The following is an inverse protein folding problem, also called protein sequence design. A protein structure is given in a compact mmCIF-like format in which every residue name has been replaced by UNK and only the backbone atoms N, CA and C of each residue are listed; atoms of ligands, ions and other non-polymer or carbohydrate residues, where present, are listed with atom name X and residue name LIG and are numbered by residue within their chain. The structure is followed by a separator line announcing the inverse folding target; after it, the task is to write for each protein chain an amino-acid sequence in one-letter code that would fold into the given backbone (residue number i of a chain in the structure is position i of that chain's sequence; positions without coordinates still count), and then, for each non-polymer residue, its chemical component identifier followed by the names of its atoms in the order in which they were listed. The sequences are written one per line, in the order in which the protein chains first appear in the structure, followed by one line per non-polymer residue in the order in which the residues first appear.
data_IF_116479986893
#
_entry.id   IF_116479986893
#
_cell.length_a   1.000
_cell.length_b   1.000
_cell.length_c   1.000
_cell.angle_alpha   90.00
_cell.angle_beta   90.00
_cell.angle_gamma   90.00
#
_symmetry.space_group_name_H-M   'P 1'
#
loop_
_entity.id
_entity.type
_entity.pdbx_description
1 polymer ?
#
# COMPACT_ATOMS: atom_id res chain seq x y z
N UNK A 1 -20.52 0.62 36.34
CA UNK A 1 -20.76 0.52 35.70
C UNK A 1 -21.55 -1.17 34.61
N UNK A 2 -23.20 -1.17 34.17
CA UNK A 2 -23.23 -2.70 33.87
C UNK A 2 -23.22 -2.63 32.41
N UNK A 3 -22.92 -3.62 31.55
CA UNK A 3 -22.56 -3.58 30.06
C UNK A 3 -23.95 -4.13 30.02
N UNK A 4 -24.52 -4.08 28.82
CA UNK A 4 -25.82 -5.61 28.67
C UNK A 4 -25.26 -5.83 27.41
N UNK A 5 -25.21 -7.08 27.31
CA UNK A 5 -25.09 -8.23 26.21
C UNK A 5 -26.18 -8.27 25.36
N UNK A 6 -26.42 -7.75 23.91
CA UNK A 6 -27.40 -7.64 23.48
C UNK A 6 -27.09 -8.91 21.99
N UNK A 7 -25.98 -9.29 21.91
CA UNK A 7 -25.87 -10.12 21.24
C UNK A 7 -24.55 -11.18 21.55
N UNK A 8 -24.78 -12.59 20.32
CA UNK A 8 -23.82 -13.58 21.17
C UNK A 8 -23.13 -13.65 19.50
N UNK A 9 -21.39 -14.12 19.64
CA UNK A 9 -20.87 -13.95 18.35
C UNK A 9 -20.72 -15.93 17.95
N UNK A 10 -21.21 -16.05 17.13
CA UNK A 10 -20.50 -17.62 16.20
C UNK A 10 -19.46 -17.40 15.55
N UNK A 11 -18.71 -18.23 16.12
CA UNK A 11 -17.27 -18.11 15.12
C UNK A 11 -16.79 -19.84 15.41
N UNK A 12 -16.00 -20.66 14.23
CA UNK A 12 -14.88 -20.98 14.28
C UNK A 12 -14.08 -21.36 15.43
N UNK A 13 -13.82 -19.67 16.09
CA UNK A 13 -12.53 -20.14 16.86
C UNK A 13 -12.91 -20.08 18.44
N UNK A 14 -12.61 -21.58 19.10
CA UNK A 14 -12.99 -21.51 20.34
C UNK A 14 -11.89 -20.24 20.88
N UNK A 15 -10.74 -19.98 20.81
CA UNK A 15 -9.62 -19.84 21.57
C UNK A 15 -8.75 -18.72 20.59
N UNK A 16 -8.24 -17.61 20.98
CA UNK A 16 -7.73 -16.81 20.24
C UNK A 16 -6.58 -17.47 19.90
N UNK A 17 -6.20 -17.29 18.21
CA UNK A 17 -5.32 -17.57 17.35
C UNK A 17 -4.51 -16.14 16.75
N UNK A 18 -5.07 -14.64 17.16
CA UNK A 18 -4.30 -13.84 16.67
C UNK A 18 -5.33 -12.97 15.68
N UNK A 19 -5.33 -11.86 15.62
CA UNK A 19 -6.62 -11.10 14.91
C UNK A 19 -6.34 -11.37 13.65
N UNK A 20 -4.85 -11.68 12.88
CA UNK A 20 -5.33 -11.16 10.99
C UNK A 20 -5.99 -12.72 10.63
N UNK A 21 -6.00 -13.59 11.72
CA UNK A 21 -5.72 -14.73 11.46
C UNK A 21 -7.23 -14.90 11.56
N UNK A 22 -8.16 -14.51 12.27
CA UNK A 22 -9.30 -14.41 12.64
C UNK A 22 -10.36 -14.04 11.78
N UNK A 23 -9.78 -12.34 11.61
CA UNK A 23 -10.16 -11.52 9.99
C UNK A 23 -10.52 -12.21 8.89
N UNK A 24 -10.01 -12.94 8.60
CA UNK A 24 -9.98 -13.43 7.62
C UNK A 24 -10.91 -15.09 7.30
N UNK A 25 -12.09 -14.61 8.00
CA UNK A 25 -13.15 -15.51 7.91
C UNK A 25 -14.26 -15.00 8.15
N UNK A 26 -15.39 -15.57 7.76
CA UNK A 26 -17.48 -15.23 8.68
C UNK A 26 -17.08 -15.79 9.90
N UNK A 27 -18.30 -14.68 10.44
CA UNK A 27 -18.59 -15.00 11.58
C UNK A 27 -20.02 -14.64 11.54
N UNK A 28 -21.03 -15.19 12.85
CA UNK A 28 -21.99 -15.28 13.01
C UNK A 28 -22.62 -14.00 14.03
N UNK A 29 -23.27 -12.67 14.12
CA UNK A 29 -23.59 -12.41 15.30
C UNK A 29 -25.10 -12.79 15.52
N UNK A 30 -25.55 -13.32 16.75
CA UNK A 30 -26.85 -13.56 16.74
C UNK A 30 -27.43 -12.72 18.36
N UNK A 31 -28.20 -11.48 17.52
CA UNK A 31 -28.74 -10.67 18.32
C UNK A 31 -30.22 -11.42 19.41
N UNK A 32 -30.19 -10.75 20.69
CA UNK A 32 -31.48 -10.85 21.36
C UNK A 32 -32.76 -11.13 20.80
N UNK A 33 -33.73 -11.55 21.28
CA UNK A 33 -34.83 -11.00 20.76
C UNK A 33 -35.08 -10.05 21.16
N UNK A 34 -35.18 -9.81 22.29
CA UNK A 34 -35.58 -8.60 22.61
C UNK A 34 -35.12 -7.12 22.15
N UNK A 35 -34.06 -7.56 21.33
CA UNK A 35 -33.05 -6.30 20.48
C UNK A 35 -33.29 -6.20 19.50
N UNK A 36 -34.32 -6.83 18.57
CA UNK A 36 -34.32 -7.32 16.94
C UNK A 36 -35.02 -6.00 16.64
N UNK A 37 -35.87 -5.32 16.80
CA UNK A 37 -35.97 -3.88 15.90
C UNK A 37 -34.83 -3.10 16.06
N UNK A 38 -33.99 -2.87 17.08
CA UNK A 38 -32.69 -2.34 17.08
C UNK A 38 -31.99 -2.43 15.34
N UNK A 39 -32.25 -3.51 14.39
CA UNK A 39 -31.37 -4.36 13.53
C UNK A 39 -32.30 -3.19 12.00
N UNK A 40 -33.74 -2.52 12.43
CA UNK A 40 -34.06 -1.93 11.52
C UNK A 40 -33.10 -1.12 10.41
N UNK A 41 -33.25 -1.40 9.20
CA UNK A 41 -32.35 -0.72 7.86
C UNK A 41 -31.17 -1.09 8.33
N UNK A 42 -30.25 -1.77 8.86
CA UNK A 42 -29.11 -2.03 8.82
C UNK A 42 -28.07 -2.93 7.83
N UNK A 43 -29.02 -2.92 6.98
CA UNK A 43 -28.46 -3.68 5.46
C UNK A 43 -28.25 -2.61 4.74
N UNK A 44 -28.64 -1.21 4.83
CA UNK A 44 -28.33 -0.11 3.75
C UNK A 44 -26.87 -0.10 4.05
N UNK A 45 -26.38 -0.25 5.06
CA UNK A 45 -24.78 -0.37 5.61
C UNK A 45 -23.74 -1.31 4.96
N UNK A 46 -22.98 -1.16 3.95
CA UNK A 46 -21.82 -2.08 3.93
C UNK A 46 -21.35 -2.90 4.68
N UNK A 47 -20.86 -1.71 6.26
CA UNK A 47 -19.69 -1.90 7.24
C UNK A 47 -20.09 -1.39 8.58
N UNK A 48 -19.82 -2.39 9.42
CA UNK A 48 -20.62 -2.31 10.67
C UNK A 48 -19.41 -1.97 12.07
N UNK A 49 -19.71 -1.07 12.67
CA UNK A 49 -18.50 -1.54 13.93
C UNK A 49 -19.53 -2.32 14.79
N UNK A 50 -18.45 -3.23 15.39
CA UNK A 50 -19.03 -4.20 16.26
C UNK A 50 -18.37 -3.81 17.53
N UNK A 51 -18.99 -3.54 18.74
CA UNK A 51 -18.37 -3.47 20.29
C UNK A 51 -18.54 -4.81 20.72
N UNK A 52 -17.55 -5.44 21.37
CA UNK A 52 -17.76 -6.54 22.16
C UNK A 52 -16.97 -6.86 23.41
N UNK A 53 -17.20 -8.16 24.25
CA UNK A 53 -16.31 -7.64 25.34
C UNK A 53 -15.61 -9.22 25.64
N UNK A 54 -14.02 -8.98 25.81
CA UNK A 54 -13.15 -9.89 26.06
C UNK A 54 -13.37 -10.77 27.09
N UNK A 55 -14.47 -11.16 27.02
CA UNK A 55 -14.95 -12.49 28.20
C UNK A 55 -14.15 -13.21 28.97
N UNK A 56 -12.87 -13.74 27.94
CA UNK A 56 -11.78 -14.34 28.58
C UNK A 56 -10.73 -13.92 29.03
N UNK A 57 -11.11 -12.49 29.01
CA UNK A 57 -9.22 -11.87 29.36
C UNK A 57 -9.36 -11.34 30.74
N UNK A 58 -8.00 -11.53 31.01
CA UNK A 58 -8.28 -11.51 32.77
C UNK A 58 -6.89 -10.32 32.94
N UNK A 59 -7.36 -9.71 34.14
CA UNK A 59 -6.26 -8.46 34.10
C UNK A 59 -5.98 -7.59 33.30
N UNK A 60 -5.11 -6.79 33.84
CA UNK A 60 -4.12 -5.95 32.84
C UNK A 60 -2.46 -5.32 32.86
N UNK A 61 -1.74 -5.26 31.96
CA UNK A 61 -0.49 -4.60 32.08
C UNK A 61 -0.96 -3.23 31.69
N UNK A 62 -0.34 -2.76 32.32
CA UNK A 62 -0.33 -1.14 32.00
C UNK A 62 1.24 -0.75 31.05
N UNK A 63 1.68 -2.09 31.01
CA UNK A 63 2.79 -1.46 29.67
C UNK A 63 3.40 -3.25 29.64
N UNK A 64 3.41 -3.35 28.43
CA UNK A 64 3.71 -4.82 27.86
C UNK A 64 4.32 -4.74 26.64
N UNK A 65 5.42 -5.78 26.16
CA UNK A 65 6.08 -6.16 25.05
C UNK A 65 4.63 -6.66 23.90
N UNK A 66 4.41 -5.80 23.03
CA UNK A 66 3.40 -6.28 22.12
C UNK A 66 3.84 -6.42 20.56
N UNK A 67 3.13 -7.23 19.98
CA UNK A 67 3.50 -8.11 18.38
C UNK A 67 4.02 -7.34 17.93
N UNK A 68 3.61 -5.69 17.59
CA UNK A 68 4.33 -4.56 16.55
C UNK A 68 4.81 -3.62 17.18
N UNK A 69 6.11 -3.68 17.43
CA UNK A 69 6.79 -2.37 17.84
C UNK A 69 7.04 -2.16 19.02
N UNK A 70 6.92 -3.24 19.75
CA UNK A 70 8.16 -3.82 20.55
C UNK A 70 7.73 -3.54 22.42
N UNK A 71 7.60 -2.90 23.04
CA UNK A 71 7.36 -2.42 24.57
C UNK A 71 6.43 -1.68 24.32
N UNK A 72 5.20 -1.16 24.82
CA UNK A 72 4.49 -0.34 24.66
C UNK A 72 3.04 0.04 25.67
N UNK A 73 2.87 0.94 26.24
CA UNK A 73 1.95 1.59 26.92
C UNK A 73 0.35 0.60 26.28
N UNK A 74 -0.44 0.34 27.66
CA UNK A 74 -1.56 -0.59 27.28
C UNK A 74 -2.33 0.59 26.22
N UNK A 75 -2.54 1.62 26.20
CA UNK A 75 -3.79 2.26 25.67
C UNK A 75 -3.15 2.90 24.42
N UNK A 76 -1.65 2.57 24.07
CA UNK A 76 -1.10 2.37 23.05
C UNK A 76 -1.21 1.14 21.94
N UNK A 77 -1.93 0.75 22.49
CA UNK A 77 -1.89 -0.75 22.13
C UNK A 77 -3.68 -1.28 21.53
N UNK A 78 -3.81 -2.08 21.24
CA UNK A 78 -4.61 -2.72 21.12
C UNK A 78 -5.21 -4.29 21.76
N UNK A 79 -3.98 -4.52 22.66
CA UNK A 79 -4.35 -5.49 23.43
C UNK A 79 -5.55 -6.03 24.10
N UNK A 80 -6.01 -7.39 24.08
CA UNK A 80 -7.36 -7.22 25.00
C UNK A 80 -7.64 -7.55 26.68
N UNK A 81 -6.19 -7.23 26.93
CA UNK A 81 -5.91 -7.37 28.52
C UNK A 81 -5.68 -6.09 29.01
N UNK A 82 -7.06 -5.59 29.14
CA UNK A 82 -7.32 -4.15 29.38
C UNK A 82 -8.11 -3.66 30.44
N UNK A 83 -8.43 -2.79 31.61
CA UNK A 83 -9.49 -2.20 32.41
C UNK A 83 -11.18 -2.11 31.94
N UNK A 84 -11.25 -2.04 30.86
CA UNK A 84 -12.30 -2.34 30.00
C UNK A 84 -12.17 -3.20 29.51
N UNK A 85 -12.73 -4.30 29.54
CA UNK A 85 -12.31 -5.26 28.12
C UNK A 85 -13.13 -4.99 27.11
N UNK A 86 -12.83 -4.26 26.49
CA UNK A 86 -14.15 -3.98 25.22
C UNK A 86 -13.03 -3.91 23.66
N UNK A 87 -13.31 -4.77 23.05
CA UNK A 87 -12.91 -4.46 21.59
C UNK A 87 -14.16 -4.00 20.92
N UNK A 88 -13.26 -3.52 19.87
CA UNK A 88 -14.07 -2.86 18.35
C UNK A 88 -13.59 -3.08 17.43
N UNK A 89 -14.29 -3.38 16.36
CA UNK A 89 -13.76 -4.01 15.11
C UNK A 89 -14.56 -3.68 13.85
N UNK A 90 -14.73 -2.63 12.76
CA UNK A 90 -15.30 -2.66 11.62
C UNK A 90 -15.27 -4.20 10.98
N UNK A 91 -16.60 -4.48 10.50
CA UNK A 91 -16.83 -5.97 9.78
C UNK A 91 -17.62 -5.38 8.45
N UNK A 92 -17.60 -6.22 7.20
CA UNK A 92 -17.83 -6.54 6.31
C UNK A 92 -19.70 -6.99 6.43
N UNK A 93 -20.78 -6.35 6.15
CA UNK A 93 -21.80 -7.27 6.28
C UNK A 93 -22.20 -7.48 5.55
N UNK A 94 -22.63 -9.45 5.18
CA UNK A 94 -22.35 -9.89 4.14
C UNK A 94 -23.97 -10.11 3.41
N UNK A 95 -25.25 -10.15 4.83
CA UNK A 95 -26.52 -10.76 4.66
C UNK A 95 -26.75 -10.67 6.52
N UNK A 96 -28.23 -9.89 6.32
CA UNK A 96 -28.80 -10.78 7.82
C UNK A 96 -30.00 -11.52 7.42
N UNK A 97 -29.85 -12.61 7.95
CA UNK A 97 -31.27 -13.31 8.22
C UNK A 97 -32.11 -13.31 9.80
N UNK A 98 -32.95 -13.01 9.81
CA UNK A 98 -34.22 -12.42 10.87
C UNK A 98 -33.11 -11.73 12.19
N UNK A 99 -32.75 -12.55 13.22
CA UNK A 99 -32.09 -12.09 13.94
C UNK A 99 -29.96 -12.74 14.14
N UNK A 100 -29.82 -13.19 12.60
CA UNK A 100 -28.03 -13.32 12.49
C UNK A 100 -27.92 -12.13 11.08
N UNK A 101 -26.77 -11.64 11.82
CA UNK A 101 -25.94 -10.80 10.73
C UNK A 101 -24.97 -11.87 10.44
N UNK A 102 -24.51 -12.00 9.28
CA UNK A 102 -23.35 -12.59 8.58
C UNK A 102 -22.18 -11.58 8.17
N UNK A 103 -21.25 -11.90 8.90
CA UNK A 103 -20.36 -10.59 8.40
C UNK A 103 -18.83 -11.44 8.38
N UNK A 104 -18.09 -10.19 7.88
CA UNK A 104 -16.66 -10.61 7.32
C UNK A 104 -15.79 -9.96 8.45
N UNK A 105 -14.28 -10.27 8.69
CA UNK A 105 -13.50 -9.39 9.44
C UNK A 105 -13.58 -9.76 11.02
N UNK A 106 -14.49 -10.29 11.31
CA UNK A 106 -14.78 -9.86 13.08
C UNK A 106 -13.37 -10.68 13.51
N UNK A 107 -12.48 -10.18 14.83
CA UNK A 107 -11.70 -11.51 15.33
C UNK A 107 -11.86 -11.39 17.12
N UNK A 108 -13.13 -12.27 16.78
CA UNK A 108 -14.10 -12.34 18.06
C UNK A 108 -14.12 -13.98 18.19
N UNK A 109 -13.68 -14.54 19.39
CA UNK A 109 -13.69 -15.69 19.16
C UNK A 109 -15.49 -16.39 19.32
N UNK A 110 -15.32 -17.57 19.45
CA UNK A 110 -16.97 -18.13 19.60
C UNK A 110 -17.45 -18.24 20.80
N UNK A 111 -18.72 -17.31 21.08
CA UNK A 111 -19.28 -16.80 22.65
C UNK A 111 -19.26 -15.73 23.17
N UNK A 112 -18.36 -14.74 21.93
CA UNK A 112 -18.03 -13.81 23.15
C UNK A 112 -19.13 -12.53 22.55
N UNK A 113 -19.48 -11.98 23.71
CA UNK A 113 -20.43 -11.04 23.88
C UNK A 113 -20.38 -9.76 23.57
N UNK A 114 -21.49 -9.18 22.77
CA UNK A 114 -21.44 -7.72 21.81
C UNK A 114 -22.21 -7.44 22.85
N UNK A 115 -21.90 -6.02 22.78
CA UNK A 115 -22.65 -4.93 23.80
C UNK A 115 -23.10 -4.00 23.02
N UNK A 116 -22.35 -3.69 21.46
CA UNK A 116 -23.34 -2.30 20.96
C UNK A 116 -22.81 -2.62 19.14
N UNK A 117 -23.42 -2.35 18.08
CA UNK A 117 -23.61 -2.25 17.22
C UNK A 117 -23.78 -1.13 16.25
N UNK A 118 -22.84 -0.58 15.60
CA UNK A 118 -23.06 0.87 14.81
C UNK A 118 -23.26 0.66 13.26
N UNK A 119 -23.35 1.73 12.72
CA UNK A 119 -22.78 1.86 11.02
C UNK A 119 -21.44 2.55 11.13
N UNK A 120 -20.87 1.82 10.18
CA UNK A 120 -19.61 2.15 9.73
C UNK A 120 -20.09 3.89 8.67
N UNK A 121 -19.54 4.99 9.25
CA UNK A 121 -19.87 6.23 8.53
C UNK A 121 -18.33 6.77 8.60
N UNK A 122 -17.32 6.65 7.35
CA UNK A 122 -16.19 7.40 7.70
C UNK A 122 -15.99 8.68 7.70
N UNK A 123 -16.88 9.23 7.58
CA UNK A 123 -16.86 10.71 7.96
C UNK A 123 -16.79 11.24 9.39
N UNK A 124 -17.47 10.23 10.26
CA UNK A 124 -17.67 10.16 11.13
C UNK A 124 -16.40 9.47 12.36
N UNK A 125 -16.27 8.31 11.40
CA UNK A 125 -14.91 7.29 12.30
C UNK A 125 -13.89 7.85 11.82
N UNK A 126 -13.24 8.29 10.56
CA UNK A 126 -11.97 8.61 10.34
C UNK A 126 -11.75 9.56 11.07
N UNK A 127 -10.35 9.73 11.38
CA UNK A 127 -9.52 10.88 11.91
C UNK A 127 -9.90 12.22 11.23
N UNK A 128 -9.99 13.31 11.83
CA UNK A 128 -10.28 14.19 11.35
C UNK A 128 -8.94 14.71 10.51
N UNK A 129 -9.35 15.32 9.28
CA UNK A 129 -8.35 15.94 8.40
C UNK A 129 -6.95 16.68 9.20
N UNK A 130 -6.92 17.69 9.93
CA UNK A 130 -6.39 18.47 10.52
C UNK A 130 -4.99 18.27 10.85
N UNK A 131 -4.20 16.84 11.02
CA UNK A 131 -3.21 16.23 10.54
C UNK A 131 -3.17 16.20 9.27
N UNK A 132 -3.96 15.50 8.50
CA UNK A 132 -3.20 15.30 7.11
C UNK A 132 -2.77 16.88 6.33
N UNK A 133 -3.86 17.41 6.52
CA UNK A 133 -3.16 18.83 6.09
C UNK A 133 -1.46 19.40 6.71
N UNK A 134 -1.08 18.80 7.44
CA UNK A 134 0.21 18.85 7.68
C UNK A 134 1.13 18.36 7.11
N UNK A 135 0.69 16.57 6.89
CA UNK A 135 1.92 15.99 6.21
C UNK A 135 0.30 15.04 5.10
N UNK A 136 1.41 15.45 3.60
CA UNK A 136 0.33 15.14 2.76
C UNK A 136 0.14 13.44 2.65
N UNK A 137 1.48 13.12 3.32
CA UNK A 137 1.93 11.09 2.86
C UNK A 137 1.28 11.10 4.67
N UNK A 138 0.27 11.38 5.01
CA UNK A 138 0.02 11.00 6.78
C UNK A 138 -0.97 9.76 6.58
N UNK A 139 -1.48 9.16 5.94
CA UNK A 139 -2.40 7.84 5.53
C UNK A 139 -1.10 6.96 4.59
N UNK A 140 -0.46 7.46 3.92
CA UNK A 140 0.49 6.04 3.30
C UNK A 140 1.44 5.88 4.38
N UNK A 141 2.00 6.46 5.52
CA UNK A 141 2.76 6.37 6.63
C UNK A 141 2.48 5.43 7.37
N UNK A 142 1.18 6.01 8.34
CA UNK A 142 0.21 4.92 8.78
C UNK A 142 -0.32 3.32 8.28
N UNK A 143 -0.17 3.17 6.90
CA UNK A 143 -0.62 2.28 6.58
C UNK A 143 1.06 1.29 6.13
N UNK A 144 1.92 1.84 6.25
CA UNK A 144 3.47 1.69 6.24
C UNK A 144 3.83 0.76 7.35
N UNK A 145 3.79 1.89 8.43
CA UNK A 145 3.78 1.68 9.82
C UNK A 145 3.08 0.37 10.39
N UNK A 146 1.56 0.57 9.83
CA UNK A 146 0.62 -0.51 10.75
C UNK A 146 0.77 -1.80 9.68
N UNK A 147 1.72 -1.94 8.57
CA UNK A 147 1.80 -2.90 7.64
C UNK A 147 0.15 -3.38 6.90
N UNK A 148 -0.62 -2.17 6.30
CA UNK A 148 -1.72 -2.28 5.71
C UNK A 148 -1.13 -2.08 4.52
N UNK A 149 -0.91 -3.05 3.81
CA UNK A 149 -0.27 -3.05 2.82
C UNK A 149 -1.09 -3.87 1.75
N UNK A 150 -2.57 -4.26 2.04
CA UNK A 150 -3.74 -4.22 1.11
C UNK A 150 -4.65 -3.09 0.36
N UNK A 151 -4.25 -1.89 1.58
CA UNK A 151 -4.68 -0.68 1.24
C UNK A 151 -3.96 0.23 0.54
N UNK A 152 -2.37 -0.18 0.66
CA UNK A 152 -1.36 0.23 -0.22
C UNK A 152 -0.93 0.12 -1.72
N UNK A 153 -1.52 -1.37 -1.56
CA UNK A 153 -1.81 -1.85 -2.78
C UNK A 153 -3.09 -1.19 -3.61
N UNK A 154 -4.21 -0.95 -2.96
CA UNK A 154 -5.49 -0.54 -3.67
C UNK A 154 -4.76 1.02 -4.08
N UNK A 155 -4.42 1.81 -3.03
CA UNK A 155 -4.02 2.70 -3.35
C UNK A 155 -2.61 2.96 -4.96
N UNK A 156 -1.80 2.65 -4.70
CA UNK A 156 -1.11 1.91 -6.04
C UNK A 156 -1.81 1.94 -6.79
N UNK A 157 -2.80 1.01 -7.52
CA UNK A 157 -3.79 0.91 -8.22
C UNK A 157 -4.26 1.97 -8.67
N UNK A 158 -5.07 2.74 -8.14
CA UNK A 158 -5.42 4.17 -8.19
C UNK A 158 -4.41 5.16 -9.12
N UNK A 159 -2.99 5.26 -8.70
CA UNK A 159 -2.27 5.72 -9.71
C UNK A 159 -1.91 5.16 -10.89
N UNK A 160 -1.33 3.92 -10.49
CA UNK A 160 -1.17 2.91 -11.59
C UNK A 160 -2.17 2.48 -12.44
N UNK A 161 -3.75 2.50 -12.40
CA UNK A 161 -4.95 1.84 -12.99
C UNK A 161 -4.95 0.72 -13.29
N UNK A 162 -4.03 -0.29 -13.13
CA UNK A 162 -4.50 -1.12 -12.52
C UNK A 162 -4.03 -2.16 -11.49
N UNK A 163 -4.37 -3.50 -11.29
CA UNK A 163 -3.18 -4.28 -10.23
C UNK A 163 -2.62 -5.48 -11.22
N UNK A 164 -1.60 -5.40 -10.77
CA UNK A 164 -0.65 -6.48 -11.61
C UNK A 164 0.70 -7.18 -10.47
N UNK A 165 0.89 -8.36 -10.93
CA UNK A 165 1.83 -8.78 -9.62
C UNK A 165 3.26 -8.20 -9.86
N UNK A 166 3.68 -7.08 -10.70
CA UNK A 166 4.65 -5.94 -10.78
C UNK A 166 4.24 -5.13 -9.81
N UNK A 167 3.62 -4.70 -9.81
CA UNK A 167 3.32 -3.34 -8.76
C UNK A 167 2.91 -3.76 -7.12
N UNK A 168 2.48 -4.79 -6.97
CA UNK A 168 2.26 -6.17 -6.09
C UNK A 168 4.45 -6.03 -5.47
N UNK A 169 4.97 -6.44 -6.14
CA UNK A 169 6.00 -6.71 -5.83
C UNK A 169 6.92 -5.01 -5.35
N UNK A 170 6.53 -4.19 -6.32
CA UNK A 170 6.79 -2.58 -6.10
C UNK A 170 6.37 -2.35 -4.14
N UNK A 171 4.69 -2.59 -4.03
CA UNK A 171 4.41 -1.89 -2.90
C UNK A 171 5.22 -2.39 -1.42
N UNK A 172 5.12 -4.47 -2.32
CA UNK A 172 5.59 -5.07 -1.19
C UNK A 172 7.84 -4.32 -0.58
N UNK A 173 8.29 -4.35 -1.81
CA UNK A 173 9.29 -4.12 -1.05
C UNK A 173 10.06 -2.63 -0.73
N UNK A 174 8.96 -1.66 -0.67
CA UNK A 174 8.78 -0.44 -0.53
C UNK A 174 8.18 -0.58 0.87
N UNK A 175 7.10 -1.46 1.27
CA UNK A 175 7.09 -1.48 2.70
C UNK A 175 8.00 -1.93 3.25
N UNK A 176 8.31 -3.34 3.29
CA UNK A 176 9.85 -4.15 3.47
C UNK A 176 10.78 -2.70 4.39
N UNK A 177 11.02 -1.97 3.09
CA UNK A 177 12.58 -1.13 3.28
C UNK A 177 12.13 -0.23 4.08
N UNK A 178 11.32 0.55 4.23
CA UNK A 178 11.30 2.07 4.60
C UNK A 178 10.88 1.40 6.20
N UNK A 179 9.86 0.19 6.60
CA UNK A 179 10.00 -0.54 8.21
C UNK A 179 11.42 -0.41 8.60
N UNK A 180 12.07 -1.23 8.21
CA UNK A 180 13.55 -1.20 8.55
C UNK A 180 14.83 -0.29 7.95
N UNK A 181 14.13 0.32 7.58
CA UNK A 181 14.97 1.99 7.57
C UNK A 181 14.44 3.03 8.49
N UNK A 182 13.36 3.07 9.48
CA UNK A 182 12.72 3.82 10.12
C UNK A 182 11.92 4.86 9.59
N UNK A 183 12.41 4.74 8.39
CA UNK A 183 12.45 6.26 7.46
C UNK A 183 10.92 6.73 7.32
N UNK A 184 10.20 7.03 8.38
CA UNK A 184 8.48 7.18 8.25
C UNK A 184 8.37 9.02 7.67
N UNK A 185 9.66 9.93 8.00
CA UNK A 185 9.36 11.10 7.83
C UNK A 185 11.10 11.92 7.09
N UNK A 186 11.03 11.56 5.71
CA UNK A 186 12.19 11.29 4.97
C UNK A 186 12.00 13.28 4.34
N UNK A 187 11.22 14.22 4.23
CA UNK A 187 11.38 15.65 4.04
C UNK A 187 11.09 15.21 2.19
N UNK A 188 12.00 16.56 1.73
CA UNK A 188 12.19 16.28 0.16
C UNK A 188 13.89 16.02 0.20
N UNK A 189 14.28 14.46 -0.77
CA UNK A 189 15.39 14.63 -1.20
C UNK A 189 16.37 13.72 -0.21
N UNK A 190 15.60 13.39 1.37
CA UNK A 190 16.47 12.62 2.28
C UNK A 190 16.44 10.84 2.23
N UNK A 191 15.18 10.59 1.62
CA UNK A 191 15.22 9.23 1.50
C UNK A 191 15.25 9.51 -0.93
N UNK A 192 16.16 8.67 -1.45
CA UNK A 192 16.13 8.48 -2.84
C UNK A 192 15.92 6.92 -3.26
N UNK A 193 14.76 6.87 -4.58
CA UNK A 193 14.97 5.77 -4.53
C UNK A 193 15.33 5.71 -6.29
N UNK A 194 16.64 4.87 -6.30
CA UNK A 194 17.18 4.68 -7.38
C UNK A 194 17.00 3.09 -8.16
N UNK A 195 15.80 3.56 -9.11
CA UNK A 195 15.22 2.55 -9.90
C UNK A 195 16.32 1.79 -11.41
N UNK A 196 15.82 0.59 -11.36
CA UNK A 196 16.81 0.29 -12.59
C UNK A 196 15.57 -0.44 -13.51
N UNK A 197 14.41 0.03 -13.46
CA UNK A 197 13.82 -0.45 -14.55
C UNK A 197 12.28 0.65 -14.57
N UNK A 198 11.93 0.60 -15.78
CA UNK A 198 10.82 1.67 -16.05
C UNK A 198 9.25 0.76 -16.02
N UNK A 199 9.30 -0.75 -15.54
CA UNK A 199 7.89 -1.25 -15.55
C UNK A 199 6.95 -0.69 -14.40
N UNK A 200 6.33 -1.32 -13.91
CA UNK A 200 5.00 -1.21 -12.96
C UNK A 200 5.37 -1.33 -11.55
N UNK A 201 6.69 -2.25 -11.59
CA UNK A 201 7.43 -2.36 -9.93
C UNK A 201 7.38 -0.59 -9.84
N UNK A 202 7.91 -0.03 -10.72
CA UNK A 202 8.72 1.86 -10.34
C UNK A 202 7.36 2.17 -9.89
N UNK A 203 6.53 2.14 -10.06
CA UNK A 203 4.80 3.23 -9.66
C UNK A 203 4.61 2.33 -8.48
N UNK A 204 4.81 0.96 -7.64
CA UNK A 204 4.41 0.97 -6.31
C UNK A 204 5.68 1.24 -5.52
N UNK A 205 7.14 1.15 -6.03
CA UNK A 205 8.22 1.84 -5.26
C UNK A 205 7.57 3.28 -5.04
N UNK A 206 7.29 4.02 -6.34
CA UNK A 206 7.44 5.49 -6.30
C UNK A 206 5.71 5.80 -4.93
N UNK A 207 4.80 5.38 -5.55
CA UNK A 207 3.77 5.49 -4.55
C UNK A 207 3.97 5.26 -2.83
N UNK A 208 4.59 4.43 -2.47
CA UNK A 208 4.71 3.78 -1.55
C UNK A 208 5.88 4.49 -0.41
N UNK A 209 7.15 4.70 -1.79
CA UNK A 209 8.42 5.81 -0.81
C UNK A 209 8.01 7.21 -1.16
N UNK A 210 7.25 7.23 -2.15
CA UNK A 210 6.82 8.96 -2.24
C UNK A 210 8.06 9.64 -2.95
N UNK A 211 8.96 9.22 -3.17
CA UNK A 211 10.15 9.15 -4.14
C UNK A 211 9.27 8.89 -5.51
N UNK A 212 9.21 10.59 -6.06
CA UNK A 212 8.66 10.40 -7.18
C UNK A 212 9.53 11.07 -8.68
N UNK A 213 9.41 11.14 -9.60
CA UNK A 213 9.94 11.78 -10.50
C UNK A 213 10.04 13.56 -10.35
N UNK A 214 8.95 13.68 -9.77
CA UNK A 214 8.81 15.50 -9.53
C UNK A 214 9.58 16.29 -8.55
N UNK A 215 9.58 14.94 -7.45
CA UNK A 215 10.26 15.76 -6.41
C UNK A 215 11.33 15.27 -5.94
N UNK A 216 12.25 15.03 -7.16
CA UNK A 216 13.66 14.45 -7.37
C UNK A 216 14.27 13.51 -6.61
N UNK A 217 13.61 12.70 -5.54
CA UNK A 217 13.73 12.11 -4.87
C UNK A 217 13.76 10.61 -5.84
N UNK A 218 13.63 10.25 -6.47
CA UNK A 218 13.60 9.44 -7.64
C UNK A 218 14.86 9.30 -8.53
N UNK A 219 15.69 8.49 -8.64
CA UNK A 219 16.92 8.20 -9.85
C UNK A 219 16.59 7.27 -10.45
N UNK A 220 16.17 7.88 -11.86
CA UNK A 220 16.11 6.35 -12.92
C UNK A 220 17.34 5.76 -13.68
N UNK A 221 17.48 4.82 -13.44
CA UNK A 221 18.75 4.38 -14.34
C UNK A 221 17.79 3.04 -15.03
N UNK A 222 18.61 3.06 -16.32
CA UNK A 222 17.93 2.70 -17.98
C UNK A 222 18.87 1.03 -17.96
N UNK A 223 18.59 0.27 -16.73
CA UNK A 223 19.39 -0.73 -17.07
C UNK A 223 18.92 -1.89 -17.15
N UNK A 224 17.11 -1.81 -16.93
CA UNK A 224 16.39 -3.21 -17.16
C UNK A 224 16.33 -4.21 -15.88
N UNK A 225 16.77 -3.81 -15.04
CA UNK A 225 16.57 -5.06 -13.54
C UNK A 225 15.30 -4.23 -13.03
N UNK A 226 14.92 -5.60 -12.52
CA UNK A 226 13.99 -5.36 -11.46
C UNK A 226 14.64 -4.94 -10.29
N UNK A 227 14.62 -3.98 -9.81
CA UNK A 227 15.78 -3.59 -8.70
C UNK A 227 15.39 -2.32 -8.35
N UNK A 228 15.40 -2.12 -7.07
CA UNK A 228 15.37 -0.25 -6.30
C UNK A 228 16.40 -0.93 -5.41
N UNK A 229 17.16 0.64 -5.26
CA UNK A 229 18.00 0.94 -3.62
C UNK A 229 17.30 1.86 -3.74
N UNK A 230 17.16 1.90 -2.32
CA UNK A 230 16.72 2.81 -1.40
C UNK A 230 18.04 3.39 -0.55
N UNK A 231 18.08 4.36 -0.57
CA UNK A 231 18.56 5.49 -0.18
C UNK A 231 18.56 6.49 0.86
N UNK A 232 19.29 6.39 2.07
CA UNK A 232 19.32 7.52 3.36
C UNK A 232 20.31 8.12 2.89
N UNK A 233 20.35 9.88 3.28
CA UNK A 233 21.60 10.60 3.53
C UNK A 233 22.01 10.61 4.59
N UNK A 234 21.38 10.14 5.44
CA UNK A 234 21.75 9.87 6.75
C UNK A 234 21.66 8.60 7.68
N UNK A 235 21.37 7.94 6.67
CA UNK A 235 21.54 5.89 6.83
C UNK A 235 21.77 5.24 6.10
N UNK A 236 21.28 3.68 6.04
CA UNK A 236 21.71 2.90 5.73
C UNK A 236 21.18 2.88 4.58
N UNK A 237 21.64 2.46 3.23
CA UNK A 237 21.02 1.94 1.70
C UNK A 237 20.88 0.49 1.79
N UNK A 238 19.45 0.48 1.29
CA UNK A 238 18.92 -1.38 0.98
C UNK A 238 18.45 -0.70 -0.54
N UNK A 239 18.79 -2.35 -0.94
CA UNK A 239 19.29 -2.94 -2.41
C UNK A 239 18.08 -3.91 -2.61
N UNK A 240 17.12 -3.99 -3.14
CA UNK A 240 16.21 -5.25 -3.35
C UNK A 240 16.10 -5.36 -4.92
N UNK A 241 16.59 -6.95 -5.59
CA UNK A 241 16.86 -7.52 -6.34
C UNK A 241 15.85 -8.31 -6.79
N UNK A 242 15.43 -8.56 -7.89
CA UNK A 242 14.03 -10.18 -8.02
C UNK A 242 15.21 -10.90 -8.65
N UNK A 243 15.23 -11.68 -7.09
CA UNK A 243 15.76 -12.98 -7.73
C UNK A 243 15.34 -14.05 -8.33
N UNK A 244 14.25 -14.33 -8.03
CA UNK A 244 13.15 -15.75 -8.33
C UNK A 244 12.59 -15.11 -9.44
N UNK A 245 13.01 -14.98 -10.49
CA UNK A 245 12.68 -14.38 -11.69
C UNK A 245 11.55 -15.42 -12.73
N UNK A 246 11.43 -16.20 -12.45
CA UNK A 246 10.21 -17.51 -12.88
C UNK A 246 9.12 -17.69 -12.23
N UNK A 247 8.92 -16.66 -11.16
CA UNK A 247 8.10 -17.12 -10.07
C UNK A 247 6.67 -17.15 -10.86
N UNK A 248 6.30 -16.14 -11.81
CA UNK A 248 4.94 -16.39 -12.36
C UNK A 248 4.60 -17.19 -13.30
N UNK A 249 6.11 -18.48 -13.71
CA UNK A 249 5.58 -19.52 -14.80
C UNK A 249 5.30 -20.86 -13.87
N UNK A 250 6.52 -20.77 -12.86
CA UNK A 250 6.67 -21.42 -11.45
C UNK A 250 5.04 -22.08 -10.53
N UNK A 251 4.60 -21.10 -9.84
CA UNK A 251 3.82 -20.57 -9.28
C UNK A 251 2.28 -20.32 -9.91
N UNK A 252 2.38 -19.78 -11.21
CA UNK A 252 1.39 -19.33 -12.23
C UNK A 252 1.45 -19.25 -13.30
N UNK A 253 1.68 -20.67 -14.03
CA UNK A 253 1.69 -21.49 -15.07
C UNK A 253 0.68 -21.08 -16.30
N UNK A 254 -0.80 -20.71 -15.77
CA UNK A 254 -1.77 -19.82 -16.67
C UNK A 254 -1.94 -18.77 -17.06
N UNK A 255 -1.51 -17.76 -15.59
CA UNK A 255 -0.88 -16.68 -15.99
C UNK A 255 -0.53 -16.14 -17.38
N UNK A 256 0.74 -16.95 -16.91
CA UNK A 256 2.21 -16.42 -17.53
C UNK A 256 1.67 -16.99 -19.37
N UNK A 257 1.15 -18.17 -19.12
CA UNK A 257 0.42 -18.46 -21.07
C UNK A 257 -0.36 -17.15 -21.12
N UNK A 258 -1.20 -16.69 -20.51
CA UNK A 258 -2.42 -15.76 -21.05
C UNK A 258 -1.49 -14.44 -21.05
N UNK A 259 -1.11 -14.10 -20.32
CA UNK A 259 0.24 -13.00 -20.60
C UNK A 259 0.78 -13.10 -21.81
N UNK A 260 1.77 -13.90 -21.95
CA UNK A 260 2.18 -14.08 -23.12
C UNK A 260 1.11 -13.96 -24.28
N UNK A 261 0.28 -14.57 -24.42
CA UNK A 261 -0.86 -14.22 -25.87
C UNK A 261 -1.46 -13.24 -25.63
N UNK A 262 -1.58 -12.09 -24.89
CA UNK A 262 -2.94 -11.01 -24.70
C UNK A 262 -2.07 -9.92 -24.79
N UNK A 263 -0.76 -10.11 -23.74
CA UNK A 263 0.34 -8.51 -23.60
C UNK A 263 1.33 -8.79 -24.65
N UNK A 264 2.01 -10.11 -24.42
CA UNK A 264 3.49 -9.73 -25.29
C UNK A 264 3.40 -9.99 -26.76
N UNK A 265 1.85 -10.90 -27.15
CA UNK A 265 1.66 -11.00 -28.74
C UNK A 265 0.52 -9.75 -29.49
N UNK A 266 0.29 -9.35 -28.06
CA UNK A 266 -1.16 -8.94 -28.39
C UNK A 266 -2.12 -9.66 -29.37
N UNK A 267 -2.77 -10.93 -29.03
CA UNK A 267 -3.25 -11.52 -29.85
C UNK A 267 -4.52 -11.89 -29.02
N UNK A 268 -4.82 -11.63 -27.53
CA UNK A 268 -5.62 -11.94 -26.54
C UNK A 268 -7.51 -11.11 -27.13
N UNK A 269 -8.22 -12.50 -26.79
CA UNK A 269 -9.44 -12.06 -27.31
C UNK A 269 -10.03 -10.74 -25.88
N UNK A 270 -11.22 -10.56 -26.02
CA UNK A 270 -11.95 -9.32 -25.04
C UNK A 270 -12.09 -10.44 -23.36
N UNK A 271 -12.41 -11.54 -23.73
CA UNK A 271 -12.70 -12.31 -22.78
C UNK A 271 -11.50 -12.74 -21.98
N UNK A 272 -10.02 -12.96 -22.61
CA UNK A 272 -8.66 -13.42 -22.18
C UNK A 272 -8.38 -12.03 -21.74
N UNK A 273 -8.23 -11.01 -21.63
CA UNK A 273 -7.83 -9.68 -21.55
C UNK A 273 -8.76 -9.80 -20.03
N UNK A 274 -10.13 -9.69 -19.67
CA UNK A 274 -10.64 -9.71 -18.85
C UNK A 274 -10.42 -10.88 -17.41
N UNK A 275 -10.05 -12.10 -17.81
CA UNK A 275 -9.52 -13.16 -17.51
C UNK A 275 -8.24 -12.66 -16.67
N UNK A 276 -7.51 -12.39 -17.80
CA UNK A 276 -6.00 -11.82 -17.28
C UNK A 276 -6.34 -10.93 -16.47
N UNK A 277 -7.04 -9.60 -16.27
CA UNK A 277 -6.76 -8.79 -15.49
C UNK A 277 -7.61 -9.47 -13.97
N UNK A 278 -8.42 -10.16 -13.76
CA UNK A 278 -9.20 -10.73 -12.62
C UNK A 278 -8.00 -11.61 -12.05
N UNK A 279 -7.46 -12.68 -13.16
CA UNK A 279 -6.43 -13.35 -12.66
C UNK A 279 -4.77 -12.29 -11.65
N UNK A 280 -4.61 -11.52 -12.67
CA UNK A 280 -3.79 -10.64 -12.10
C UNK A 280 -4.15 -9.64 -10.57
N UNK A 281 -5.27 -9.53 -10.78
CA UNK A 281 -5.18 -8.89 -9.47
C UNK A 281 -5.39 -9.83 -8.57
N UNK A 282 -5.93 -11.23 -8.86
CA UNK A 282 -5.67 -11.98 -7.76
C UNK A 282 -4.17 -12.52 -7.08
N UNK A 283 -3.27 -12.58 -8.17
CA UNK A 283 -2.09 -12.85 -7.85
C UNK A 283 -1.27 -11.76 -7.08
N UNK A 284 -1.43 -10.31 -7.56
CA UNK A 284 -0.79 -9.11 -6.71
C UNK A 284 -1.29 -8.97 -5.35
N UNK A 285 -3.06 -9.46 -4.76
CA UNK A 285 -2.91 -9.89 -3.55
C UNK A 285 -2.36 -11.00 -2.87
N UNK A 286 -2.51 -11.73 -3.58
CA UNK A 286 -1.26 -13.26 -3.29
C UNK A 286 -0.11 -12.72 -2.63
N UNK A 287 0.71 -12.20 -4.05
CA UNK A 287 2.29 -11.37 -3.70
C UNK A 287 2.33 -10.81 -2.23
N UNK A 288 1.57 -9.79 -1.79
CA UNK A 288 1.52 -8.79 -0.81
C UNK A 288 1.56 -9.82 0.49
N UNK A 289 0.50 -10.96 0.93
CA UNK A 289 1.04 -12.22 2.16
C UNK A 289 2.07 -12.61 2.19
N UNK A 290 3.06 -12.58 1.35
CA UNK A 290 4.26 -13.36 1.66
C UNK A 290 5.49 -12.38 1.99
N UNK A 291 6.41 -13.17 2.82
CA UNK A 291 7.69 -12.72 2.81
C UNK A 291 8.69 -12.18 1.60
N UNK A 292 8.79 -11.50 1.66
CA UNK A 292 10.05 -10.35 0.78
C UNK A 292 11.33 -11.27 0.20
N UNK A 293 11.66 -11.39 1.27
CA UNK A 293 12.74 -12.85 0.31
C UNK A 293 12.35 -13.77 -0.34
N UNK A 294 10.95 -14.45 -0.54
CA UNK A 294 10.46 -15.05 -1.19
C UNK A 294 10.68 -14.18 -2.71
N UNK A 295 10.77 -13.30 -2.97
CA UNK A 295 10.89 -13.04 -4.40
C UNK A 295 12.75 -12.30 -4.47
N UNK A 296 12.67 -11.27 -3.75
CA UNK A 296 13.95 -10.18 -3.32
C UNK A 296 14.68 -11.21 -2.96
N UNK A 297 16.23 -11.15 -3.73
CA UNK A 297 17.92 -10.84 -2.74
C UNK A 297 17.57 -8.91 -2.54
N UNK A 298 17.79 -9.35 -0.82
CA UNK A 298 18.23 -7.85 -0.07
C UNK A 298 19.42 -7.61 0.34
N UNK A 299 20.15 -6.17 -0.27
CA UNK A 299 21.78 -6.10 0.03
C UNK A 299 21.21 -5.25 1.12
N UNK A 300 22.21 -5.20 2.11
CA UNK A 300 22.16 -3.73 3.31
C UNK A 300 23.41 -3.08 2.77
N UNK A 301 23.80 -1.60 3.59
CA UNK A 301 25.25 -0.78 3.29
C UNK A 301 26.20 -1.13 2.52
N UNK A 302 24.89 -0.89 1.03
CA UNK A 302 25.85 -0.74 -0.42
C UNK A 302 25.77 0.47 -0.59
N UNK A 303 26.96 0.58 -1.40
CA UNK A 303 27.49 1.87 -1.52
C UNK A 303 26.92 2.06 -2.82
N UNK A 304 26.41 3.41 -3.51
CA UNK A 304 26.15 3.28 -4.54
C UNK A 304 26.23 4.82 -4.49
N UNK A 305 26.88 5.28 -6.24
CA UNK A 305 26.87 6.80 -6.25
C UNK A 305 25.61 7.61 -6.45
N UNK A 306 25.42 8.55 -5.71
CA UNK A 306 24.32 9.26 -5.82
C UNK A 306 24.30 10.69 -6.39
N UNK A 307 23.50 11.30 -7.09
CA UNK A 307 24.03 13.13 -7.20
C UNK A 307 23.81 13.67 -6.03
N UNK A 308 24.22 15.02 -5.80
CA UNK A 308 23.93 15.87 -4.69
C UNK A 308 22.47 16.12 -4.70
N UNK A 309 21.81 17.34 -3.98
CA UNK A 309 20.56 17.65 -3.92
C UNK A 309 20.47 18.19 -5.41
N UNK A 310 19.04 18.51 -5.48
CA UNK A 310 18.75 18.85 -6.98
C UNK A 310 19.24 20.43 -7.27
N UNK A 311 19.78 20.59 -8.46
CA UNK A 311 19.91 21.72 -8.57
C UNK A 311 18.85 22.68 -8.91
N UNK A 312 19.11 23.97 -8.40
CA UNK A 312 18.10 25.15 -9.20
C UNK A 312 18.78 25.88 -10.19
N UNK A 313 18.17 25.96 -11.34
CA UNK A 313 18.71 26.22 -13.08
C UNK A 313 17.64 27.51 -13.07
N UNK A 314 18.47 28.52 -13.15
CA UNK A 314 17.93 29.54 -13.82
C UNK A 314 16.93 29.47 -15.14
N UNK A 315 15.97 30.76 -15.10
CA UNK A 315 14.97 30.88 -16.60
C UNK A 315 15.81 31.46 -17.35
N UNK A 316 15.71 31.19 -18.75
CA UNK A 316 16.16 31.55 -20.12
C UNK A 316 14.68 31.56 -20.42
N UNK A 317 14.74 32.21 -21.94
CA UNK A 317 13.42 32.38 -22.77
C UNK A 317 14.16 31.94 -24.16
N UNK A 318 13.42 31.54 -25.02
CA UNK A 318 13.89 31.34 -26.27
C UNK A 318 13.62 31.87 -27.38
N UNK A 319 14.78 32.17 -28.10
CA UNK A 319 14.40 33.57 -29.22
C UNK A 319 13.54 33.69 -30.10
N UNK A 320 13.16 32.48 -30.54
CA UNK A 320 12.09 32.34 -31.10
C UNK A 320 11.06 32.02 -31.08
N UNK A 321 10.01 30.69 -30.16
CA UNK A 321 8.94 30.88 -29.17
C UNK A 321 8.49 31.91 -28.34
N UNK A 322 9.72 32.37 -27.48
CA UNK A 322 9.14 33.27 -26.87
C UNK A 322 9.01 32.26 -25.16
N UNK A 323 8.90 30.94 -25.13
CA UNK A 323 8.45 30.01 -23.87
C UNK A 323 9.57 30.08 -23.39
N UNK A 324 9.48 30.10 -22.00
CA UNK A 324 10.39 30.05 -20.53
C UNK A 324 11.12 28.65 -20.92
N UNK A 325 12.35 28.30 -20.75
CA UNK A 325 12.98 27.01 -20.60
C UNK A 325 14.13 27.42 -19.29
N UNK A 326 14.63 26.36 -19.26
CA UNK A 326 15.47 25.76 -17.94
C UNK A 326 16.73 26.13 -18.82
N UNK A 327 17.47 26.67 -17.78
CA UNK A 327 18.64 27.00 -18.86
C UNK A 327 19.80 25.88 -18.97
N UNK A 328 19.82 24.97 -18.01
CA UNK A 328 20.44 23.65 -17.95
C UNK A 328 19.68 23.02 -19.49
N UNK A 329 18.85 22.95 -20.19
CA UNK A 329 18.31 22.48 -21.22
C UNK A 329 17.64 23.66 -22.75
N UNK A 330 18.57 24.63 -22.12
CA UNK A 330 18.84 25.85 -23.57
C UNK A 330 20.02 25.20 -24.56
N UNK A 331 19.65 25.57 -25.83
CA UNK A 331 20.62 25.52 -26.73
C UNK A 331 21.07 27.14 -27.07
N UNK A 332 22.44 26.89 -27.11
CA UNK A 332 23.09 28.30 -27.53
C UNK A 332 23.62 28.26 -28.84
N UNK A 333 22.76 29.14 -30.05
CA UNK A 333 23.37 29.47 -31.55
C UNK A 333 23.99 30.59 -31.77
N UNK A 334 24.66 30.90 -32.42
CA UNK A 334 24.79 32.68 -32.44
C UNK A 334 24.37 33.86 -31.52
N UNK A 335 24.97 33.38 -30.13
CA UNK A 335 24.92 34.25 -29.53
C UNK A 335 22.91 34.25 -28.82
N UNK A 336 22.21 33.70 -29.24
CA UNK A 336 20.96 33.46 -28.92
C UNK A 336 20.37 32.14 -28.59
N UNK A 337 19.64 32.64 -27.66
CA UNK A 337 18.84 31.18 -27.18
C UNK A 337 17.90 30.42 -27.53
N UNK A 338 17.87 29.37 -27.07
CA UNK A 338 16.89 28.55 -28.04
C UNK A 338 16.54 27.41 -27.21
N UNK A 339 14.98 26.67 -27.07
CA UNK A 339 14.68 25.54 -26.49
C UNK A 339 15.33 24.44 -27.97
N UNK A 340 15.22 23.40 -27.19
CA UNK A 340 15.35 22.24 -28.20
C UNK A 340 14.74 21.82 -29.53
N UNK A 341 13.58 22.17 -29.10
CA UNK A 341 12.69 22.10 -30.00
C UNK A 341 12.48 23.16 -31.61
N UNK A 342 12.89 24.41 -31.27
CA UNK A 342 13.51 25.54 -31.90
C UNK A 342 14.53 24.89 -32.84
N UNK A 343 15.55 24.55 -31.59
CA UNK A 343 16.73 24.53 -31.88
C UNK A 343 17.25 23.34 -32.97
N UNK A 344 16.09 22.61 -32.94
CA UNK A 344 16.56 21.00 -33.94
C UNK A 344 17.45 19.93 -32.60
N UNK A 345 17.38 20.09 -31.82
CA UNK A 345 18.52 20.02 -30.69
C UNK A 345 17.97 18.36 -30.39
N UNK A 346 18.97 17.48 -29.76
CA UNK A 346 18.57 16.23 -29.61
C UNK A 346 17.86 16.34 -27.88
N UNK A 347 16.82 15.77 -27.98
CA UNK A 347 16.53 15.47 -26.53
C UNK A 347 16.61 14.20 -26.10
N UNK A 348 15.89 13.78 -24.57
CA UNK A 348 16.11 12.87 -23.98
C UNK A 348 14.48 12.61 -23.85
N UNK A 349 13.75 11.51 -24.08
CA UNK A 349 12.22 11.00 -23.87
C UNK A 349 12.46 9.50 -23.27
N UNK A 350 11.54 9.45 -22.22
CA UNK A 350 11.33 7.87 -21.63
C UNK A 350 9.64 8.06 -22.30
N UNK A 351 10.03 6.45 -22.94
CA UNK A 351 8.61 5.65 -23.42
C UNK A 351 8.54 4.27 -22.73
N UNK A 352 7.86 3.65 -23.38
CA UNK A 352 7.75 2.14 -23.08
C UNK A 352 8.73 1.52 -23.19
N UNK A 353 9.74 1.29 -24.40
CA UNK A 353 11.28 1.20 -24.72
C UNK A 353 12.17 1.42 -23.75
N UNK A 354 12.19 2.77 -22.61
CA UNK A 354 12.84 2.99 -22.13
C UNK A 354 13.72 4.79 -22.30
N UNK A 355 14.92 4.86 -22.22
CA UNK A 355 14.87 6.16 -21.89
C UNK A 355 16.20 6.67 -23.58
N UNK A 356 15.44 7.20 -24.63
CA UNK A 356 16.17 6.93 -25.58
C UNK A 356 16.31 8.91 -26.24
N UNK A 357 17.68 9.21 -27.21
CA UNK A 357 17.73 9.95 -27.68
C UNK A 357 16.23 10.33 -29.22
N UNK A 358 16.07 11.44 -28.62
CA UNK A 358 14.77 12.02 -30.21
C UNK A 358 15.70 13.51 -30.79
N UNK A 359 15.39 12.96 -32.05
CA UNK A 359 15.93 14.50 -32.63
C UNK A 359 14.47 15.25 -33.06
N UNK A 360 14.17 16.13 -33.15
CA UNK A 360 13.33 17.03 -33.40
C UNK A 360 13.02 17.27 -34.64
#
# INVERSE_FOLDING_TARGET
MNLTEIAKVKSKYKEPIGPDKMKKSESVIEVKEEFLDGLYGIEAHEYLQILFYFHKSEGYDLISKRRIGGEKGLFASRSPRRPSGIGITTVELLKREGNKLYVYGLDAIDGTPVVDIKPYASFMDEASMSLQKNNPRYKVEKMIRYQNIDELLLKAGELHGHYCPYLALGVLAGVDALNKMEAADAGMEKLLAVLETNSCFSDGIQFVSGATFGNNALIYRDIGKTAVTFVSREGKNLRYYLSNNDFLEKDYPAAKELFEKVVARREGSRAEEKELKELWQKIAFEIIEEEPAKYFKIEEDIEIDIPDYAPIFEDKYCSQCKEKIMAAKAVEKEEKIYCKSCAQAEYMQLDGSGLIIKNN
#
